data_IF_316414207197
#
_entry.id   IF_316414207197
#
_cell.length_a   1.000
_cell.length_b   1.000
_cell.length_c   1.000
_cell.angle_alpha   90.00
_cell.angle_beta   90.00
_cell.angle_gamma   90.00
#
_symmetry.space_group_name_H-M   'P 1'
#
loop_
_entity.id
_entity.type
_entity.pdbx_description
1 polymer ?
#
# COMPACT_ATOMS: atom_id res chain seq x y z
N UNK A 1 -12.10 -3.41 18.62
CA UNK A 1 -12.70 -2.59 18.47
C UNK A 1 -12.02 -1.88 17.85
N UNK A 2 -12.18 -1.42 16.97
CA UNK A 2 -11.44 -0.28 15.83
C UNK A 2 -11.30 0.97 16.65
N UNK A 3 -10.10 1.62 16.93
CA UNK A 3 -10.09 3.05 17.06
C UNK A 3 -8.78 3.61 16.90
N UNK A 4 -8.56 4.91 16.78
CA UNK A 4 -7.33 5.06 16.62
C UNK A 4 -6.15 5.87 17.95
N UNK A 5 -5.12 5.64 17.54
CA UNK A 5 -3.83 5.92 18.73
C UNK A 5 -3.20 6.69 17.84
N UNK A 6 -2.47 7.84 18.93
CA UNK A 6 -1.31 8.51 18.29
C UNK A 6 0.04 8.13 18.45
N UNK A 7 0.88 7.65 17.70
CA UNK A 7 2.34 7.59 17.86
C UNK A 7 3.50 8.69 17.49
N UNK A 8 3.78 9.58 18.47
CA UNK A 8 4.13 10.56 17.94
C UNK A 8 3.49 11.73 17.53
N UNK A 9 3.90 12.25 15.84
CA UNK A 9 2.78 13.16 15.21
C UNK A 9 2.10 12.22 13.74
N UNK A 10 2.02 10.98 14.38
CA UNK A 10 1.37 10.20 13.27
C UNK A 10 -0.12 9.47 13.79
N UNK A 11 -1.33 9.62 13.40
CA UNK A 11 -2.50 8.79 13.75
C UNK A 11 -2.31 7.13 12.69
N UNK A 12 -2.82 6.15 14.24
CA UNK A 12 -2.64 4.98 13.47
C UNK A 12 -4.05 4.07 13.90
N UNK A 13 -4.48 4.21 12.71
CA UNK A 13 -5.77 3.28 12.93
C UNK A 13 -5.51 1.56 13.86
N UNK A 14 -6.15 1.10 15.27
CA UNK A 14 -6.11 -0.24 15.52
C UNK A 14 -6.95 -0.98 15.75
N UNK A 15 -6.88 -2.52 15.34
CA UNK A 15 -7.89 -3.39 15.91
C UNK A 15 -7.18 -4.57 16.50
N UNK A 16 -7.62 -4.45 17.95
CA UNK A 16 -6.92 -5.13 18.49
C UNK A 16 -8.25 -6.60 19.23
N UNK A 17 -7.67 -7.97 19.05
CA UNK A 17 -8.17 -8.72 19.46
C UNK A 17 -8.37 -8.80 21.56
N UNK A 18 -9.54 -9.71 21.66
CA UNK A 18 -9.80 -9.65 23.20
C UNK A 18 -8.38 -10.74 23.59
N UNK A 19 -7.85 -11.85 22.81
CA UNK A 19 -6.80 -12.42 23.23
C UNK A 19 -5.72 -12.81 22.32
N UNK A 20 -4.69 -11.96 22.33
CA UNK A 20 -3.89 -11.81 21.05
C UNK A 20 -3.04 -13.29 21.09
N UNK A 21 -3.40 -14.24 19.68
CA UNK A 21 -2.80 -15.58 19.82
C UNK A 21 -1.47 -15.30 18.78
N UNK A 22 -1.13 -13.96 18.05
CA UNK A 22 0.00 -13.97 16.73
C UNK A 22 0.54 -12.94 17.00
N UNK A 23 1.83 -12.18 16.99
CA UNK A 23 2.29 -10.95 16.78
C UNK A 23 1.82 -9.98 15.83
N UNK A 24 1.72 -8.56 16.11
CA UNK A 24 1.53 -7.64 15.43
C UNK A 24 1.29 -8.13 13.86
N UNK A 25 0.78 -7.16 13.31
CA UNK A 25 0.94 -7.03 11.13
C UNK A 25 0.39 -5.10 11.55
N UNK A 26 1.29 -4.89 10.51
CA UNK A 26 1.28 -3.29 10.04
C UNK A 26 0.70 -3.33 8.86
N UNK A 27 -0.45 -2.37 8.67
CA UNK A 27 -1.05 -2.17 7.27
C UNK A 27 -0.72 -0.70 6.36
N UNK A 28 -0.39 -1.08 5.22
CA UNK A 28 0.16 0.50 5.07
C UNK A 28 -0.89 0.29 3.04
N UNK A 29 -0.87 2.09 3.17
CA UNK A 29 -1.92 2.45 2.48
C UNK A 29 -1.82 2.95 0.98
N UNK A 30 -1.97 2.74 -0.13
CA UNK A 30 -1.55 3.46 -1.73
C UNK A 30 -1.70 4.50 -1.88
N UNK A 31 -1.44 4.98 -2.79
CA UNK A 31 -1.52 6.92 -3.19
C UNK A 31 -2.68 7.18 -3.44
N UNK A 32 -3.33 7.68 -3.13
CA UNK A 32 -4.59 8.53 -3.11
C UNK A 32 -5.79 8.62 -2.05
N UNK A 33 -5.46 7.84 -0.91
CA UNK A 33 -5.96 6.74 0.21
C UNK A 33 -5.27 7.04 1.28
N UNK A 34 -6.02 6.67 2.33
CA UNK A 34 -5.39 6.84 3.75
C UNK A 34 -5.79 5.22 4.46
N UNK A 35 -5.48 5.14 5.56
CA UNK A 35 -5.27 4.09 6.73
C UNK A 35 -6.57 3.57 6.92
N UNK A 36 -7.69 4.40 6.29
CA UNK A 36 -9.49 3.79 6.30
C UNK A 36 -9.76 2.79 5.29
N UNK A 37 -8.93 2.59 4.13
CA UNK A 37 -9.03 1.44 3.54
C UNK A 37 -8.62 0.62 3.88
N UNK A 38 -8.44 0.37 4.98
CA UNK A 38 -7.33 -1.27 5.60
C UNK A 38 -8.70 -1.63 6.84
N UNK A 39 -9.97 -0.47 7.22
CA UNK A 39 -10.69 -0.63 8.41
C UNK A 39 -11.27 -2.39 7.91
N UNK A 40 -11.79 -2.68 7.09
CA UNK A 40 -12.35 -4.11 7.41
C UNK A 40 -10.51 -5.42 7.78
N UNK A 41 -10.02 -5.20 6.84
CA UNK A 41 -8.98 -6.12 7.03
C UNK A 41 -8.61 -6.02 8.80
N UNK A 42 -7.82 -4.87 9.06
CA UNK A 42 -8.09 -4.81 10.57
C UNK A 42 -8.93 -5.23 11.44
N UNK A 43 -10.02 -5.34 11.58
CA UNK A 43 -11.06 -5.92 12.22
C UNK A 43 -11.40 -7.26 11.82
N UNK A 44 -10.86 -7.74 10.46
CA UNK A 44 -11.11 -9.09 10.26
C UNK A 44 -9.90 -9.71 10.93
N UNK A 45 -8.60 -9.31 10.97
CA UNK A 45 -7.45 -9.50 11.38
C UNK A 45 -7.42 -10.01 12.83
N UNK A 46 -7.71 -8.69 13.58
CA UNK A 46 -8.37 -8.62 15.07
C UNK A 46 -9.34 -9.57 15.50
N UNK A 47 -10.05 -9.84 14.77
CA UNK A 47 -11.18 -11.62 14.78
C UNK A 47 -10.85 -13.07 14.89
N UNK A 48 -9.54 -12.83 13.96
CA UNK A 48 -9.05 -14.23 13.83
C UNK A 48 -7.82 -14.29 15.33
N UNK A 49 -7.20 -13.20 16.13
CA UNK A 49 -6.63 -12.68 17.03
C UNK A 49 -5.32 -12.16 16.80
N UNK A 50 -4.99 -11.84 15.72
CA UNK A 50 -3.73 -10.85 15.44
C UNK A 50 -4.03 -9.35 15.71
N UNK A 51 -3.43 -8.58 16.63
CA UNK A 51 -3.28 -7.18 16.71
C UNK A 51 -3.03 -6.83 15.32
N UNK A 52 -3.89 -5.53 14.76
CA UNK A 52 -3.76 -5.44 13.37
C UNK A 52 -3.87 -3.71 13.42
N UNK A 53 -2.84 -3.58 13.06
CA UNK A 53 -2.70 -1.70 12.68
C UNK A 53 -2.46 -1.19 11.11
N UNK A 54 -3.38 0.21 10.88
CA UNK A 54 -2.55 0.90 9.84
C UNK A 54 -2.38 2.36 9.84
N UNK A 55 -0.97 2.75 9.32
CA UNK A 55 -0.71 3.81 9.77
C UNK A 55 -1.42 5.17 8.82
N UNK A 56 -1.78 5.97 9.33
CA UNK A 56 -2.07 7.69 8.55
C UNK A 56 -0.86 8.20 7.59
N UNK A 57 0.10 7.81 6.90
CA UNK A 57 1.16 8.67 6.44
C UNK A 57 0.88 10.27 6.57
N UNK A 58 2.04 10.56 6.99
CA UNK A 58 2.05 12.14 6.66
C UNK A 58 0.97 12.56 5.96
N UNK A 59 0.56 14.08 6.70
CA UNK A 59 -0.65 14.79 5.53
C UNK A 59 -1.78 13.95 5.41
N UNK A 60 -2.03 13.08 5.84
CA UNK A 60 -3.47 12.53 6.24
C UNK A 60 -4.12 12.40 7.26
N UNK A 61 -5.12 12.27 7.16
CA UNK A 61 -5.91 12.09 8.69
C UNK A 61 -5.27 12.83 9.73
N UNK A 62 -4.58 14.01 9.96
CA UNK A 62 -4.11 14.44 11.29
C UNK A 62 -2.80 14.09 11.52
N UNK A 63 -2.15 13.14 10.63
CA UNK A 63 -0.84 12.66 10.51
C UNK A 63 -0.22 13.75 9.97
N UNK A 64 0.89 14.30 10.71
CA UNK A 64 1.79 15.74 10.64
C UNK A 64 1.33 16.97 9.84
N UNK A 65 0.28 17.36 10.55
CA UNK A 65 -1.20 18.50 9.38
C UNK A 65 0.07 19.34 8.55
N UNK A 66 0.91 19.67 9.59
CA UNK A 66 1.90 20.91 9.22
C UNK A 66 2.69 20.75 7.87
N UNK A 67 3.18 19.39 7.44
CA UNK A 67 3.56 19.37 6.24
C UNK A 67 2.99 19.69 5.02
N UNK A 68 4.27 20.19 3.73
CA UNK A 68 3.98 20.36 2.69
C UNK A 68 3.50 18.95 1.91
N UNK A 69 2.39 18.20 1.74
CA UNK A 69 2.00 17.48 0.93
C UNK A 69 2.88 16.89 -0.11
N UNK A 70 2.62 18.27 -1.64
CA UNK A 70 3.57 18.13 -2.02
C UNK A 70 4.66 17.87 -2.51
N UNK A 71 5.74 17.74 -1.34
CA UNK A 71 6.88 17.59 -1.34
C UNK A 71 7.51 16.32 -0.68
N UNK A 72 6.69 15.62 -0.06
CA UNK A 72 6.96 14.13 0.66
C UNK A 72 7.47 13.35 -0.61
N UNK A 73 8.77 12.97 0.24
CA UNK A 73 9.09 11.48 -0.81
C UNK A 73 8.64 10.18 0.07
N UNK A 74 8.87 9.64 -0.88
CA UNK A 74 8.54 8.00 -0.87
C UNK A 74 9.58 7.34 0.56
N UNK A 75 10.86 8.43 0.61
CA UNK A 75 11.26 7.88 1.83
C UNK A 75 11.16 8.29 3.20
N UNK A 76 10.25 9.46 2.95
CA UNK A 76 9.35 10.46 4.15
C UNK A 76 8.53 9.38 4.64
N UNK A 77 7.55 8.14 3.41
CA UNK A 77 6.47 7.76 4.23
C UNK A 77 7.28 6.37 4.68
N UNK A 78 8.39 6.42 4.36
CA UNK A 78 8.74 4.44 4.70
C UNK A 78 9.49 5.21 6.51
N UNK A 79 9.97 6.02 6.34
CA UNK A 79 10.34 6.60 7.77
C UNK A 79 8.88 6.75 8.64
N UNK A 80 7.62 7.11 8.13
CA UNK A 80 6.76 7.13 9.33
C UNK A 80 6.61 5.59 9.03
N UNK A 81 6.25 4.94 8.18
CA UNK A 81 5.83 3.42 8.28
C UNK A 81 6.85 2.20 9.32
N UNK A 82 8.20 2.65 8.88
CA UNK A 82 9.22 2.35 9.78
C UNK A 82 8.92 2.57 11.31
N UNK A 83 8.56 3.97 11.77
CA UNK A 83 8.69 4.58 13.05
C UNK A 83 7.12 3.75 14.06
N UNK A 84 6.64 3.38 13.28
CA UNK A 84 4.72 2.51 13.25
C UNK A 84 5.27 1.27 13.55
N UNK A 85 6.06 0.46 12.26
CA UNK A 85 6.59 -0.94 12.91
C UNK A 85 7.48 -1.23 13.97
N UNK A 86 8.47 -0.61 14.17
CA UNK A 86 9.22 -0.82 15.35
C UNK A 86 8.32 -0.47 17.08
N UNK A 87 7.08 0.86 16.48
CA UNK A 87 6.49 0.88 18.21
C UNK A 87 5.84 -0.17 18.45
N UNK A 88 4.85 -0.69 17.34
CA UNK A 88 4.26 -1.85 17.73
C UNK A 88 4.84 -3.07 17.95
N UNK A 89 6.17 -3.55 17.59
CA UNK A 89 6.61 -4.26 17.17
C UNK A 89 5.91 -5.72 16.05
N UNK A 90 6.08 -4.77 14.84
CA UNK A 90 5.31 -5.47 13.80
C UNK A 90 5.92 -6.98 13.26
N UNK A 91 5.28 -7.61 13.38
CA UNK A 91 6.18 -9.05 12.63
C UNK A 91 5.81 -9.51 11.07
N UNK A 92 4.84 -8.52 10.70
CA UNK A 92 4.87 -8.92 9.10
C UNK A 92 4.18 -7.19 9.03
N UNK A 93 4.69 -6.65 7.83
CA UNK A 93 4.35 -5.78 7.17
C UNK A 93 3.41 -5.96 5.97
N UNK A 94 2.23 -5.07 5.59
CA UNK A 94 1.17 -5.59 4.63
C UNK A 94 1.08 -3.88 3.65
N UNK A 95 1.49 -4.33 2.80
CA UNK A 95 1.64 -3.00 1.65
C UNK A 95 0.98 -3.06 0.63
N UNK A 96 0.24 -2.21 -0.02
CA UNK A 96 -0.82 -1.91 -0.88
C UNK A 96 -0.71 -0.91 -2.01
N UNK A 97 -0.20 -0.82 -3.03
CA UNK A 97 0.35 -0.21 -4.29
C UNK A 97 1.63 0.59 -3.80
N UNK A 98 1.34 2.00 -3.70
CA UNK A 98 2.84 2.83 -2.94
C UNK A 98 2.79 2.25 -1.79
N UNK A 99 2.12 1.83 -1.17
CA UNK A 99 2.25 0.87 0.36
C UNK A 99 3.20 -0.53 0.34
N UNK A 100 3.11 -0.66 -0.82
CA UNK A 100 3.94 -2.14 -1.14
C UNK A 100 5.15 -1.85 -1.33
N UNK A 101 5.70 -0.73 -2.15
CA UNK A 101 6.54 0.04 -2.32
C UNK A 101 7.48 0.72 -0.91
N UNK A 102 6.66 1.27 0.14
CA UNK A 102 6.92 1.76 1.33
C UNK A 102 7.38 0.42 2.29
N UNK A 103 6.84 -0.87 1.98
CA UNK A 103 7.25 -1.92 2.69
C UNK A 103 8.22 -2.59 2.57
N UNK A 104 8.76 -2.51 0.93
CA UNK A 104 10.13 -2.66 0.77
C UNK A 104 11.04 -2.22 1.63
N UNK A 105 10.63 -0.78 1.45
CA UNK A 105 11.40 0.21 2.01
C UNK A 105 11.77 -0.03 3.76
N UNK A 106 10.88 -0.58 4.59
CA UNK A 106 10.91 -1.14 5.79
C UNK A 106 11.44 -2.21 5.86
N UNK A 107 11.51 -3.12 5.17
CA UNK A 107 11.87 -4.49 5.21
C UNK A 107 13.54 -4.42 4.49
N UNK A 108 14.05 -3.22 4.19
CA UNK A 108 15.39 -3.33 3.27
C UNK A 108 16.19 -2.48 4.46
N UNK A 109 15.25 -1.81 5.77
CA UNK A 109 16.28 -1.33 6.50
C UNK A 109 16.53 -2.57 7.84
N UNK A 110 15.44 -3.96 7.76
CA UNK A 110 15.27 -5.16 8.94
C UNK A 110 14.10 -4.63 9.35
N UNK A 111 13.13 -3.80 9.26
CA UNK A 111 12.19 -3.59 10.44
C UNK A 111 10.78 -4.27 10.17
N UNK A 112 10.89 -5.45 9.36
CA UNK A 112 10.15 -6.10 8.91
C UNK A 112 10.28 -7.58 9.19
N UNK A 113 9.77 -8.56 10.22
CA UNK A 113 9.59 -10.38 10.20
C UNK A 113 9.46 -11.08 8.29
N UNK A 114 8.26 -10.19 7.94
CA UNK A 114 8.01 -10.55 7.06
C UNK A 114 7.44 -9.61 6.08
N UNK A 115 7.30 -9.51 4.63
CA UNK A 115 6.35 -8.48 3.98
C UNK A 115 5.55 -9.18 2.87
N UNK A 116 3.96 -8.49 2.69
CA UNK A 116 3.24 -8.67 1.95
C UNK A 116 2.82 -7.73 0.59
N UNK A 117 3.46 -7.91 -0.07
CA UNK A 117 3.17 -6.78 -1.37
C UNK A 117 1.73 -6.97 -2.48
N UNK A 118 0.79 -6.48 -2.00
CA UNK A 118 -0.10 -6.26 -3.05
C UNK A 118 -0.24 -5.29 -3.87
N UNK A 119 -0.34 -5.84 -5.41
CA UNK A 119 -0.07 -5.21 -6.49
C UNK A 119 0.64 -3.67 -5.99
N UNK A 120 1.81 -4.08 -5.92
CA UNK A 120 2.91 -3.17 -5.47
C UNK A 120 3.58 -2.14 -6.59
N UNK A 121 3.52 -0.67 -6.26
CA UNK A 121 4.58 -0.41 -7.21
C UNK A 121 5.61 -0.62 -7.35
N UNK A 122 6.42 -0.75 -8.37
CA UNK A 122 7.80 -1.21 -8.28
C UNK A 122 9.13 -0.55 -7.93
N UNK A 123 9.82 -1.09 -7.33
CA UNK A 123 10.98 -0.13 -7.26
C UNK A 123 11.83 0.16 -8.76
N UNK A 124 12.97 0.74 -8.51
CA UNK A 124 13.61 0.97 -9.40
C UNK A 124 14.18 -0.01 -10.43
N UNK A 125 14.37 -0.10 -12.06
CA UNK A 125 15.19 -0.67 -12.72
C UNK A 125 13.33 -1.88 -13.08
N UNK A 126 12.38 -1.45 -12.97
CA UNK A 126 10.94 -2.30 -13.31
C UNK A 126 9.81 -0.89 -13.37
N UNK A 127 9.37 -0.63 -14.47
CA UNK A 127 8.90 0.28 -15.11
C UNK A 127 7.05 -0.11 -15.31
N UNK A 128 6.37 0.91 -14.37
CA UNK A 128 4.88 0.74 -14.96
C UNK A 128 4.52 1.58 -16.30
N UNK A 129 5.32 2.05 -16.45
CA UNK A 129 5.14 3.13 -17.68
C UNK A 129 4.40 2.59 -18.94
N UNK A 130 3.52 2.63 -19.47
CA UNK A 130 2.95 1.98 -21.30
C UNK A 130 2.44 3.55 -21.68
N UNK A 131 2.56 3.26 -23.23
CA UNK A 131 2.15 4.50 -23.85
C UNK A 131 1.17 5.40 -23.43
N UNK A 132 -0.37 3.98 -23.39
CA UNK A 132 -1.63 4.78 -23.24
C UNK A 132 -1.70 5.07 -21.70
N UNK A 133 -1.21 4.87 -20.52
CA UNK A 133 -0.70 5.51 -19.07
C UNK A 133 -0.34 6.84 -19.17
N UNK A 134 0.71 6.77 -20.01
CA UNK A 134 1.59 7.76 -20.19
C UNK A 134 0.96 9.42 -20.70
N UNK A 135 0.34 8.76 -21.44
CA UNK A 135 -0.70 9.93 -22.05
C UNK A 135 -1.85 10.21 -21.26
N UNK A 136 -2.36 9.37 -20.52
CA UNK A 136 -3.51 9.74 -19.69
C UNK A 136 -3.11 10.64 -18.58
N UNK A 137 -1.67 10.43 -18.14
CA UNK A 137 -1.36 10.69 -16.52
C UNK A 137 -0.68 12.25 -17.10
N UNK A 138 -0.16 12.93 -18.18
CA UNK A 138 0.04 14.00 -18.85
C UNK A 138 -0.56 15.07 -18.02
N UNK A 139 -1.59 14.68 -17.69
CA UNK A 139 -2.36 16.34 -17.11
C UNK A 139 -2.25 16.69 -15.70
N UNK A 140 -1.30 15.74 -15.16
CA UNK A 140 -0.91 15.99 -13.59
C UNK A 140 0.63 15.83 -13.78
N UNK A 141 1.66 15.68 -14.79
CA UNK A 141 2.81 16.19 -14.95
C UNK A 141 3.33 16.96 -14.71
N UNK A 142 2.85 18.93 -14.86
CA UNK A 142 3.16 19.95 -13.92
C UNK A 142 2.91 19.82 -12.44
N UNK A 143 1.91 18.83 -11.58
CA UNK A 143 1.93 18.84 -10.68
C UNK A 143 2.87 18.25 -9.43
N UNK A 144 3.29 16.95 -10.45
CA UNK A 144 4.55 15.92 -10.11
C UNK A 144 5.99 16.83 -10.07
N UNK A 145 6.30 17.20 -11.68
CA UNK A 145 7.22 17.69 -11.82
C UNK A 145 7.32 19.24 -10.68
N UNK A 146 6.89 19.80 -10.19
CA UNK A 146 6.88 20.86 -9.31
C UNK A 146 6.76 20.67 -7.75
N UNK A 147 6.59 19.13 -7.80
CA UNK A 147 5.92 19.11 -6.53
C UNK A 147 5.36 19.35 -5.40
N UNK A 148 4.16 19.05 -6.21
CA UNK A 148 2.39 19.98 -5.63
C UNK A 148 1.36 18.94 -5.60
N UNK A 149 0.68 18.91 -4.72
CA UNK A 149 -0.50 17.70 -4.57
C UNK A 149 -1.09 17.72 -5.93
N UNK A 150 -1.25 16.32 -5.51
CA UNK A 150 -1.69 15.67 -6.89
C UNK A 150 -3.22 15.26 -7.11
N UNK A 151 -4.49 15.47 -7.48
CA UNK A 151 -5.70 15.13 -7.27
C UNK A 151 -6.00 14.63 -8.25
N UNK A 152 -6.38 13.22 -8.25
CA UNK A 152 -6.47 12.20 -9.44
C UNK A 152 -7.97 12.83 -9.95
N UNK A 153 -8.54 12.60 -11.41
CA UNK A 153 -9.55 12.80 -11.67
C UNK A 153 -10.03 11.48 -11.37
N UNK A 154 -11.53 11.40 -11.42
CA UNK A 154 -12.32 10.40 -11.00
C UNK A 154 -12.86 9.49 -11.91
N UNK A 155 -12.50 9.97 -13.62
CA UNK A 155 -12.65 9.49 -14.79
C UNK A 155 -11.38 8.61 -14.71
N UNK A 156 -10.48 8.96 -14.37
CA UNK A 156 -9.15 8.12 -14.51
C UNK A 156 -9.02 6.93 -13.34
N UNK A 157 -9.63 7.21 -12.17
CA UNK A 157 -9.88 6.58 -11.13
C UNK A 157 -10.46 5.36 -11.37
N UNK A 158 -11.78 5.57 -11.91
CA UNK A 158 -12.29 4.67 -12.32
C UNK A 158 -12.41 3.87 -13.87
N UNK A 159 -11.52 4.20 -14.76
CA UNK A 159 -10.90 3.27 -15.50
C UNK A 159 -9.50 2.86 -14.95
N UNK A 160 -8.80 2.92 -14.03
CA UNK A 160 -7.16 2.78 -14.02
C UNK A 160 -7.75 1.64 -12.65
N UNK A 161 -8.23 2.71 -11.60
CA UNK A 161 -8.16 2.08 -10.48
C UNK A 161 -9.22 0.79 -9.64
N UNK A 162 -10.63 1.52 -10.30
CA UNK A 162 -11.54 0.86 -9.64
C UNK A 162 -12.42 0.29 -11.21
N UNK A 163 -11.82 -0.25 -11.38
CA UNK A 163 -12.30 -0.90 -13.06
C UNK A 163 -13.00 -2.53 -12.99
N UNK A 164 -12.87 -2.85 -11.45
CA UNK A 164 -13.24 -3.95 -11.31
C UNK A 164 -14.45 -4.17 -10.13
N UNK A 165 -14.27 -3.08 -9.69
CA UNK A 165 -15.48 -2.30 -8.69
C UNK A 165 -16.67 -2.19 -9.19
N UNK A 166 -18.02 -2.79 -8.75
CA UNK A 166 -19.18 -2.66 -8.78
C UNK A 166 -19.46 -0.82 -9.28
N UNK A 167 -20.59 -0.49 -9.84
CA UNK A 167 -20.60 0.85 -10.46
C UNK A 167 -21.38 1.35 -9.23
N UNK A 168 -22.31 0.52 -8.59
CA UNK A 168 -23.18 1.31 -7.69
C UNK A 168 -21.77 1.59 -6.26
N UNK A 169 -20.77 0.89 -6.02
CA UNK A 169 -19.75 0.72 -5.10
C UNK A 169 -18.78 1.86 -5.39
N UNK A 170 -18.51 1.99 -6.56
CA UNK A 170 -17.64 3.06 -7.11
C UNK A 170 -17.46 4.58 -6.29
N UNK A 171 -18.73 5.20 -6.40
CA UNK A 171 -18.53 6.15 -6.00
C UNK A 171 -18.48 6.57 -4.38
N UNK A 172 -18.91 5.78 -3.61
CA UNK A 172 -18.24 5.49 -2.14
C UNK A 172 -17.00 5.31 -2.12
N UNK A 173 -15.83 4.63 -2.84
CA UNK A 173 -14.82 4.44 -2.97
C UNK A 173 -14.32 5.84 -3.65
N UNK A 174 -15.05 6.36 -4.36
CA UNK A 174 -14.19 7.77 -5.33
C UNK A 174 -14.17 8.71 -4.31
N UNK A 175 -15.09 8.96 -2.95
CA UNK A 175 -15.38 9.57 -2.14
C UNK A 175 -13.93 9.94 -0.95
N UNK A 176 -13.40 8.41 -1.07
CA UNK A 176 -12.07 8.05 0.04
C UNK A 176 -11.05 8.52 -0.90
N UNK A 177 -11.07 8.54 -1.80
CA UNK A 177 -9.77 9.51 -2.34
C UNK A 177 -9.41 10.94 -2.46
N UNK A 178 -8.11 11.13 -1.97
CA UNK A 178 -7.81 12.35 -1.40
C UNK A 178 -6.38 12.51 -2.35
N UNK A 179 -5.91 13.95 -2.43
CA UNK A 179 -4.66 14.40 -3.13
C UNK A 179 -3.40 13.68 -2.31
N UNK A 180 -2.85 13.54 -3.07
CA UNK A 180 -1.37 12.95 -2.69
C UNK A 180 0.00 13.64 -3.10
N UNK A 181 0.91 13.67 -2.79
CA UNK A 181 2.40 13.70 -3.02
C UNK A 181 2.56 13.80 -4.39
N UNK A 182 3.17 15.05 -5.25
CA UNK A 182 3.38 15.07 -6.64
C UNK A 182 5.25 14.55 -6.88
N UNK A 183 6.10 14.82 -5.18
CA UNK A 183 7.25 14.50 -5.13
C UNK A 183 6.85 12.49 -5.45
N UNK A 184 6.23 12.17 -4.54
CA UNK A 184 6.42 10.58 -4.29
C UNK A 184 5.48 10.42 -5.58
N UNK A 185 4.70 10.98 -6.21
CA UNK A 185 4.36 10.69 -7.42
C UNK A 185 5.54 10.48 -8.65
N UNK A 186 6.76 11.77 -8.40
CA UNK A 186 7.96 12.05 -9.39
C UNK A 186 8.90 10.92 -9.03
N UNK A 187 9.03 10.81 -7.90
CA UNK A 187 9.73 9.35 -7.27
C UNK A 187 9.38 8.10 -7.91
N UNK A 188 7.92 7.79 -7.72
CA UNK A 188 7.67 6.33 -8.48
C UNK A 188 7.65 6.14 -10.27
N UNK A 189 7.13 7.80 -10.48
CA UNK A 189 7.11 7.26 -12.20
C UNK A 189 8.37 7.24 -12.78
N UNK A 190 9.28 8.55 -12.49
CA UNK A 190 10.39 9.17 -13.27
C UNK A 190 11.50 8.41 -12.62
N UNK A 191 12.25 8.78 -11.08
CA UNK A 191 13.69 8.79 -10.25
C UNK A 191 13.59 7.33 -10.21
N UNK A 192 12.10 6.52 -10.24
CA UNK A 192 12.48 4.82 -9.21
C UNK A 192 12.96 5.10 -8.09
N UNK A 193 12.37 4.65 -7.53
CA UNK A 193 13.02 3.98 -5.58
C UNK A 193 13.71 3.13 -5.70
N UNK A 194 15.09 3.66 -5.28
CA UNK A 194 15.80 2.46 -4.64
C UNK A 194 15.85 1.64 -3.96
N UNK A 195 15.44 0.34 -4.17
CA UNK A 195 15.64 -0.44 -3.20
C UNK A 195 16.59 -1.88 -3.59
N UNK A 196 17.34 -1.86 -2.02
CA UNK A 196 18.08 -2.94 -2.28
C UNK A 196 17.72 -4.53 -2.10
N UNK A 197 17.75 -5.58 -2.52
CA UNK A 197 17.06 -6.89 -2.57
C UNK A 197 17.94 -7.28 -2.21
N UNK A 198 19.07 -7.25 -1.75
CA UNK A 198 19.93 -7.95 -1.10
C UNK A 198 19.82 -8.18 0.44
N UNK A 199 19.35 -6.38 1.26
CA UNK A 199 18.79 -5.88 2.23
C UNK A 199 17.59 -6.50 2.88
N UNK A 200 16.86 -7.25 2.31
CA UNK A 200 15.65 -7.57 2.58
C UNK A 200 15.88 -9.22 2.34
N UNK A 201 16.15 -9.04 3.74
CA UNK A 201 16.08 -10.80 4.38
C UNK A 201 14.90 -11.43 4.86
N UNK A 202 13.92 -11.12 5.03
CA UNK A 202 12.60 -11.52 5.55
C UNK A 202 12.16 -12.16 4.33
N UNK A 203 10.85 -12.97 4.70
CA UNK A 203 10.29 -13.89 3.78
C UNK A 203 9.02 -12.74 2.78
N UNK A 204 9.05 -12.40 1.85
CA UNK A 204 8.29 -11.82 0.69
C UNK A 204 7.15 -12.99 -0.22
N UNK A 205 5.63 -12.07 -0.15
CA UNK A 205 4.94 -12.36 -0.45
C UNK A 205 4.67 -11.40 -1.64
N UNK A 206 4.33 -11.29 -2.69
CA UNK A 206 3.55 -11.11 -3.77
C UNK A 206 2.31 -10.92 -4.19
N UNK A 207 1.45 -10.41 -4.88
CA UNK A 207 0.14 -10.66 -5.09
C UNK A 207 -0.27 -9.45 -6.38
N UNK A 208 -0.71 -10.46 -7.07
CA UNK A 208 -1.33 -9.34 -8.16
C UNK A 208 -2.78 -9.43 -8.66
N UNK A 209 -3.43 -8.72 -9.37
CA UNK A 209 -4.37 -9.03 -9.91
C UNK A 209 -4.54 -8.86 -11.05
N UNK A 210 -5.92 -10.16 -11.55
CA UNK A 210 -5.36 -10.14 -12.85
C UNK A 210 -5.72 -9.08 -14.16
N UNK A 211 -6.40 -8.32 -13.49
CA UNK A 211 -7.02 -7.26 -14.65
C UNK A 211 -6.39 -6.19 -14.00
N UNK A 212 -5.59 -5.94 -13.56
CA UNK A 212 -4.82 -4.66 -12.31
C UNK A 212 -4.58 -3.56 -14.24
N UNK A 213 -5.45 -2.72 -14.36
CA UNK A 213 -5.02 -1.71 -15.26
C UNK A 213 -3.98 -0.63 -14.83
N UNK A 214 -3.40 -0.45 -13.58
CA UNK A 214 -2.75 0.53 -12.93
C UNK A 214 -1.39 -0.33 -12.55
N UNK A 215 -1.27 -1.10 -12.26
CA UNK A 215 0.32 -1.52 -12.07
C UNK A 215 0.10 -2.93 -12.61
N UNK A 216 0.13 -3.38 -14.15
CA UNK A 216 -0.25 -4.80 -14.64
C UNK A 216 0.77 -5.88 -14.22
N UNK A 217 0.11 -6.73 -14.26
CA UNK A 217 0.86 -8.32 -13.72
C UNK A 217 1.79 -8.55 -14.24
N UNK A 218 2.59 -8.23 -14.92
CA UNK A 218 3.66 -8.63 -15.58
C UNK A 218 4.81 -7.56 -14.89
N UNK A 219 4.41 -6.23 -14.40
CA UNK A 219 5.32 -5.46 -13.62
C UNK A 219 5.30 -6.19 -12.31
N UNK A 220 4.40 -6.25 -11.98
CA UNK A 220 4.22 -7.33 -10.20
C UNK A 220 4.88 -8.66 -10.26
N UNK A 221 4.67 -9.41 -11.56
CA UNK A 221 5.45 -10.76 -11.56
C UNK A 221 7.29 -10.30 -12.10
N UNK A 222 7.45 -9.26 -12.28
CA UNK A 222 9.29 -8.63 -12.21
C UNK A 222 9.45 -8.68 -11.12
N UNK A 223 8.30 -8.06 -9.96
CA UNK A 223 8.96 -7.75 -8.52
C UNK A 223 8.67 -8.77 -7.45
N UNK A 224 8.21 -9.90 -8.13
CA UNK A 224 7.94 -11.52 -7.45
C UNK A 224 9.64 -11.84 -7.92
N UNK A 225 9.71 -11.64 -9.00
CA UNK A 225 11.01 -12.38 -9.53
C UNK A 225 12.34 -11.72 -9.02
N UNK A 226 12.13 -10.39 -8.79
CA UNK A 226 13.58 -9.81 -7.86
C UNK A 226 13.76 -10.22 -6.37
N UNK A 227 13.00 -10.84 -5.82
CA UNK A 227 12.90 -11.47 -4.37
C UNK A 227 12.89 -12.72 -4.77
N UNK A 228 12.85 -13.25 -5.65
CA UNK A 228 12.82 -15.01 -5.50
C UNK A 228 11.11 -15.08 -5.25
N UNK A 229 10.70 -14.55 -4.64
CA UNK A 229 9.14 -14.52 -4.07
C UNK A 229 7.95 -15.31 -4.43
N UNK A 230 7.38 -15.89 -3.88
CA UNK A 230 5.83 -16.72 -4.61
C UNK A 230 5.33 -15.17 -4.95
N UNK A 231 4.31 -15.54 -6.42
CA UNK A 231 3.40 -14.75 -6.54
C UNK A 231 1.93 -15.44 -6.21
N UNK A 232 1.01 -14.69 -6.14
CA UNK A 232 -0.22 -14.94 -5.60
C UNK A 232 -1.09 -14.49 -6.44
N UNK A 233 -1.67 -15.06 -7.54
CA UNK A 233 -3.04 -14.14 -8.48
C UNK A 233 -4.03 -14.17 -7.86
N UNK A 234 -4.92 -13.04 -8.05
CA UNK A 234 -6.48 -12.87 -7.73
C UNK A 234 -6.95 -12.64 -9.35
N UNK A 235 -7.42 -13.59 -9.58
CA UNK A 235 -8.55 -13.54 -11.02
C UNK A 235 -9.41 -13.11 -10.75
N UNK A 236 -10.04 -11.92 -11.89
CA UNK A 236 -10.63 -11.30 -12.30
C UNK A 236 -10.99 -9.77 -11.11
N UNK A 237 -9.94 -9.53 -10.60
CA UNK A 237 -9.81 -8.71 -9.65
C UNK A 237 -9.42 -7.33 -10.80
N UNK A 238 -9.09 -6.12 -10.31
CA UNK A 238 -8.22 -4.80 -10.77
C UNK A 238 -7.55 -4.39 -8.83
N UNK A 239 -7.07 -3.22 -9.85
CA UNK A 239 -5.90 -2.70 -9.02
C UNK A 239 -6.42 -2.43 -7.21
N UNK A 240 -7.84 -2.12 -6.98
CA UNK A 240 -8.26 -2.20 -5.44
C UNK A 240 -9.03 -3.43 -4.92
N UNK A 241 -7.91 -4.65 -5.31
CA UNK A 241 -8.46 -5.92 -4.87
C UNK A 241 -8.38 -6.16 -3.38
N UNK A 242 -8.25 -4.99 -2.53
CA UNK A 242 -8.50 -4.94 -0.92
C UNK A 242 -9.62 -4.93 -0.25
N UNK A 243 -10.39 -4.05 -1.78
CA UNK A 243 -11.77 -3.75 -1.63
C UNK A 243 -12.89 -4.22 -2.47
N UNK A 244 -12.09 -4.73 -3.17
CA UNK A 244 -13.21 -5.17 -4.69
C UNK A 244 -13.89 -6.65 -3.97
N UNK A 245 -14.74 -7.37 -4.40
CA UNK A 245 -16.02 -8.06 -3.79
C UNK A 245 -15.07 -9.58 -3.56
N UNK A 246 -15.26 -10.16 -2.86
CA UNK A 246 -14.48 -11.65 -2.27
C UNK A 246 -13.00 -11.40 -1.89
N UNK A 247 -12.78 -9.96 -1.62
CA UNK A 247 -11.51 -9.41 -0.85
C UNK A 247 -10.76 -10.22 0.55
N UNK A 248 -11.67 -11.01 1.35
CA UNK A 248 -11.81 -12.07 2.40
C UNK A 248 -11.40 -12.78 2.26
N UNK A 249 -11.43 -13.90 1.01
CA UNK A 249 -10.30 -14.64 0.26
C UNK A 249 -9.10 -14.39 0.51
N UNK A 250 -8.72 -13.29 -0.39
CA UNK A 250 -7.53 -12.68 -0.33
C UNK A 250 -6.76 -12.68 1.20
N UNK A 251 -8.00 -11.90 2.17
CA UNK A 251 -7.54 -11.51 3.67
C UNK A 251 -6.83 -12.81 4.21
N UNK A 252 -7.44 -13.91 4.10
CA UNK A 252 -7.49 -15.23 4.50
C UNK A 252 -6.44 -16.07 3.86
N UNK A 253 -6.00 -15.82 2.93
CA UNK A 253 -4.41 -16.29 2.16
C UNK A 253 -3.20 -15.54 2.67
N UNK A 254 -3.21 -14.09 2.98
CA UNK A 254 -2.19 -13.24 3.16
C UNK A 254 -2.11 -14.12 4.89
N UNK A 255 -3.35 -13.87 5.47
CA UNK A 255 -3.14 -14.47 6.92
C UNK A 255 -2.48 -15.83 7.10
N UNK A 256 -2.87 -16.79 5.93
CA UNK A 256 -2.45 -17.84 6.36
C UNK A 256 -1.20 -17.80 6.19
N UNK A 257 -0.44 -17.42 5.01
CA UNK A 257 0.73 -16.95 4.94
C UNK A 257 1.63 -16.44 5.55
N UNK A 258 0.89 -15.29 6.57
CA UNK A 258 2.22 -14.58 7.96
C UNK A 258 2.27 -15.14 8.76
N UNK A 259 0.89 -15.87 9.30
CA UNK A 259 0.99 -17.24 10.53
C UNK A 259 2.03 -18.12 10.28
N UNK A 260 2.52 -19.03 8.62
CA UNK A 260 2.95 -19.47 8.69
C UNK A 260 4.78 -19.11 8.91
N UNK A 261 4.96 -17.63 8.77
CA UNK A 261 6.68 -17.34 8.84
C UNK A 261 6.46 -16.45 9.99
N UNK A 262 5.85 -15.86 10.84
CA UNK A 262 6.22 -15.00 11.78
C UNK A 262 5.47 -15.75 13.02
#
# INVERSE_FOLDING_TARGET
MLNTIRVGDLNVLQALPDVASHPPVLFIHGYFVDATVWTTWLERFASHGIPAYAVHLRGRAGSRPSVDLGRVSIEDFADDAALIARHVGAAAVVGHSMGGLIAQKVAERGEAGAIVLITPAPPRGISVLSLPLVLRQLRYFPAILLSRPVRPGREDLRALVLNRVPDDEQHALLDLMIPDSGRAGRDMSLAGVPVDAERVKCPVLVVTAEDDRFVPPRVVARVAERYGAPLLTVPAHGHMVILEPEWEDLADRVERWIRARV
#
